data_IF_903713882479
#
_entry.id   IF_903713882479
#
_cell.length_a   1.000
_cell.length_b   1.000
_cell.length_c   1.000
_cell.angle_alpha   90.00
_cell.angle_beta   90.00
_cell.angle_gamma   90.00
#
_symmetry.space_group_name_H-M   'P 1'
#
loop_
_entity.id
_entity.type
_entity.pdbx_description
1 polymer ?
#
# COMPACT_ATOMS: atom_id res chain seq x y z
N UNK A 1 -15.23 5.75 -13.27
CA UNK A 1 -13.64 6.14 -12.63
C UNK A 1 -12.40 5.71 -13.36
N UNK A 2 -11.54 6.51 -13.49
CA UNK A 2 -10.60 6.11 -14.56
C UNK A 2 -9.41 6.05 -13.62
N UNK A 3 -8.90 6.79 -12.60
CA UNK A 3 -7.66 6.26 -11.74
C UNK A 3 -8.23 5.92 -10.43
N UNK A 4 -7.65 5.15 -9.29
CA UNK A 4 -7.47 4.86 -8.25
C UNK A 4 -6.68 5.19 -7.36
N UNK A 5 -6.30 5.78 -6.62
CA UNK A 5 -5.41 5.70 -5.71
C UNK A 5 -5.78 4.82 -4.39
N UNK A 6 -5.21 3.56 -3.89
CA UNK A 6 -5.57 2.34 -2.53
C UNK A 6 -4.32 1.73 -1.89
N UNK A 7 -4.82 1.15 -0.83
CA UNK A 7 -3.46 0.75 0.13
C UNK A 7 -3.26 1.72 1.33
N UNK A 8 -4.21 2.83 1.42
CA UNK A 8 -4.20 3.60 2.51
C UNK A 8 -4.73 2.43 3.73
N UNK A 9 -3.97 3.09 5.11
CA UNK A 9 -3.63 2.51 6.44
C UNK A 9 -4.83 2.25 6.88
N UNK A 10 -5.71 3.28 6.82
CA UNK A 10 -7.09 3.93 7.12
C UNK A 10 -7.99 4.73 6.69
N UNK A 11 -9.37 4.66 7.04
CA UNK A 11 -9.70 5.77 6.11
C UNK A 11 -9.88 7.25 6.08
N UNK A 12 -9.12 7.67 7.45
CA UNK A 12 -8.54 8.72 7.89
C UNK A 12 -7.34 9.33 6.60
N UNK A 13 -6.49 8.72 6.98
CA UNK A 13 -5.85 8.82 5.67
C UNK A 13 -5.90 9.05 4.33
N UNK A 14 -6.40 8.18 4.14
CA UNK A 14 -7.58 8.58 2.33
C UNK A 14 -8.58 9.50 2.17
N UNK A 15 -9.36 9.92 3.29
CA UNK A 15 -9.94 11.42 3.44
C UNK A 15 -9.10 12.03 3.48
N UNK A 16 -7.98 12.61 4.41
CA UNK A 16 -7.29 13.76 4.33
C UNK A 16 -6.42 13.43 2.68
N UNK A 17 -6.12 12.51 2.14
CA UNK A 17 -6.11 12.52 0.56
C UNK A 17 -6.51 12.89 -0.55
N UNK A 18 -7.63 12.22 0.04
CA UNK A 18 -8.57 12.95 -1.26
C UNK A 18 -9.12 14.38 -1.02
N UNK A 19 -9.53 15.04 0.32
CA UNK A 19 -9.36 16.25 0.60
C UNK A 19 -8.36 17.14 0.09
N UNK A 20 -7.18 16.68 0.40
CA UNK A 20 -6.05 17.59 -0.04
C UNK A 20 -6.01 17.55 -2.27
N UNK A 21 -6.64 16.64 -2.15
CA UNK A 21 -6.33 16.07 -4.21
C UNK A 21 -7.42 17.44 -4.70
N UNK A 22 -8.76 17.80 -3.73
CA UNK A 22 -9.74 18.43 -4.40
C UNK A 22 -9.30 19.62 -3.91
N UNK A 23 -8.96 19.85 -3.07
CA UNK A 23 -8.33 21.67 -2.77
C UNK A 23 -6.67 21.93 -2.27
N UNK A 24 -6.13 21.56 -3.65
CA UNK A 24 -4.60 21.88 -3.47
C UNK A 24 -4.32 23.54 -2.91
N UNK A 25 -4.45 24.21 -3.24
CA UNK A 25 -4.23 25.76 -2.46
C UNK A 25 -4.80 26.04 -1.38
N UNK A 26 -5.60 24.87 -0.68
CA UNK A 26 -6.12 25.17 1.02
C UNK A 26 -5.05 24.21 1.83
N UNK A 27 -4.73 23.12 0.97
CA UNK A 27 -3.75 22.49 1.95
C UNK A 27 -2.57 22.90 1.91
N UNK A 28 -1.73 22.58 3.34
CA UNK A 28 -0.18 23.14 4.05
C UNK A 28 0.49 22.44 2.85
N UNK A 29 0.53 21.16 2.62
CA UNK A 29 1.00 20.27 2.05
C UNK A 29 1.65 20.50 0.33
N UNK A 30 1.13 21.59 -0.04
CA UNK A 30 0.40 21.47 -1.47
C UNK A 30 0.45 22.94 -1.89
N UNK A 31 1.41 23.68 -1.12
CA UNK A 31 1.49 25.28 -1.35
C UNK A 31 2.13 25.22 -2.85
N UNK A 32 3.53 24.63 -3.15
CA UNK A 32 4.41 24.99 -3.79
C UNK A 32 3.67 24.15 -5.40
N UNK A 33 2.36 23.63 -5.35
CA UNK A 33 1.81 23.03 -5.84
C UNK A 33 1.10 24.58 -6.96
N UNK A 34 1.42 24.94 -8.57
CA UNK A 34 0.80 25.90 -8.99
C UNK A 34 -0.54 25.64 -9.16
N UNK A 35 -1.42 26.49 -9.37
CA UNK A 35 -2.87 26.75 -9.66
C UNK A 35 -2.96 26.50 -11.24
N UNK A 36 -4.13 25.38 -11.56
CA UNK A 36 -4.29 25.31 -12.74
C UNK A 36 -4.51 26.74 -13.83
N UNK A 37 -3.69 25.95 -15.09
CA UNK A 37 -3.34 27.44 -16.23
C UNK A 37 -5.15 27.06 -16.58
N UNK A 38 -5.18 28.29 -17.57
CA UNK A 38 -6.24 28.63 -18.36
C UNK A 38 -5.95 27.52 -19.23
N UNK A 39 -5.14 27.56 -19.20
CA UNK A 39 -5.67 26.56 -21.34
C UNK A 39 -5.41 25.07 -20.76
N UNK A 40 -4.89 24.29 -19.46
CA UNK A 40 -4.60 23.22 -18.53
C UNK A 40 -6.02 22.62 -18.68
N UNK A 41 -6.31 21.39 -18.90
CA UNK A 41 -7.98 20.46 -18.72
C UNK A 41 -7.85 20.51 -17.06
N UNK A 42 -8.79 20.33 -17.20
CA UNK A 42 -9.15 20.11 -15.39
C UNK A 42 -8.56 18.47 -15.14
N UNK A 43 -8.61 17.46 -16.39
CA UNK A 43 -8.18 16.03 -15.81
C UNK A 43 -6.52 16.51 -15.51
N UNK A 44 -5.69 17.03 -16.58
CA UNK A 44 -4.11 16.97 -16.58
C UNK A 44 -3.76 17.70 -15.33
N UNK A 45 -4.79 19.09 -15.14
CA UNK A 45 -4.51 19.61 -13.85
C UNK A 45 -4.61 18.37 -12.57
N UNK A 46 -5.53 17.89 -12.38
CA UNK A 46 -5.45 16.74 -11.58
C UNK A 46 -4.70 15.72 -11.64
N UNK A 47 -4.30 15.13 -12.52
CA UNK A 47 -2.89 14.08 -12.57
C UNK A 47 -1.64 15.00 -12.10
N UNK A 48 -1.88 16.44 -12.12
CA UNK A 48 -0.15 16.54 -12.02
C UNK A 48 -0.58 17.12 -10.75
N UNK A 49 -1.79 17.49 -9.93
CA UNK A 49 -1.57 17.43 -8.46
C UNK A 49 -1.27 16.11 -7.85
N UNK A 50 -2.00 14.83 -8.48
CA UNK A 50 -1.70 13.92 -7.71
C UNK A 50 -0.38 13.31 -7.69
N UNK A 51 0.55 13.56 -9.01
CA UNK A 51 1.60 13.24 -9.05
C UNK A 51 2.62 13.79 -8.05
N UNK A 52 2.04 15.16 -7.48
CA UNK A 52 2.74 16.29 -6.41
C UNK A 52 2.60 15.51 -5.47
N UNK A 53 1.40 15.13 -4.73
CA UNK A 53 0.88 14.53 -3.45
C UNK A 53 1.83 13.10 -3.29
N UNK A 54 1.99 12.43 -4.23
CA UNK A 54 2.43 10.82 -4.43
C UNK A 54 3.99 10.84 -3.51
N UNK A 55 4.56 12.40 -4.06
CA UNK A 55 6.01 12.64 -3.96
C UNK A 55 6.06 13.33 -2.48
N UNK A 56 5.09 14.22 -1.84
CA UNK A 56 5.24 14.50 -0.37
C UNK A 56 4.91 13.96 0.95
N UNK A 57 5.17 14.61 1.99
CA UNK A 57 4.97 13.53 3.17
C UNK A 57 3.54 13.96 3.14
N UNK A 58 2.66 13.11 4.31
CA UNK A 58 3.15 11.69 4.64
C UNK A 58 2.67 10.80 3.73
N UNK A 59 2.60 11.31 2.44
CA UNK A 59 2.03 10.20 0.91
C UNK A 59 3.20 8.99 0.97
N UNK A 60 4.13 10.07 0.41
CA UNK A 60 5.22 9.40 -0.10
C UNK A 60 6.01 8.10 0.73
N UNK A 61 5.65 7.75 1.73
CA UNK A 61 6.20 6.17 2.93
C UNK A 61 4.89 5.52 2.77
N UNK A 62 3.25 5.71 2.48
CA UNK A 62 2.75 5.08 2.29
C UNK A 62 2.62 3.46 1.34
N UNK A 63 2.31 2.94 1.54
CA UNK A 63 2.32 1.58 0.09
C UNK A 63 1.30 1.79 -0.67
N UNK A 64 1.13 2.73 -0.97
CA UNK A 64 -0.17 3.29 -1.93
C UNK A 64 -0.04 2.72 -3.39
N UNK A 65 -1.39 2.30 -3.91
CA UNK A 65 -1.21 1.72 -5.23
C UNK A 65 -1.54 2.62 -6.34
N UNK A 66 -1.33 2.92 -7.43
CA UNK A 66 -2.06 3.63 -8.53
C UNK A 66 -2.33 3.02 -9.50
N UNK A 67 -3.71 2.96 -9.55
CA UNK A 67 -4.89 2.25 -10.34
C UNK A 67 -5.40 2.59 -11.35
N UNK A 68 -5.25 2.47 -12.69
CA UNK A 68 -6.10 3.08 -13.99
C UNK A 68 -7.03 2.06 -14.11
N UNK A 69 -7.99 2.58 -14.34
CA UNK A 69 -9.13 1.64 -14.53
C UNK A 69 -9.78 1.55 -15.78
N UNK A 70 -9.24 2.28 -16.24
CA UNK A 70 -9.67 2.76 -17.91
C UNK A 70 -8.25 3.61 -18.87
N UNK A 71 -7.63 2.62 -19.51
CA UNK A 71 -6.20 2.74 -20.22
C UNK A 71 -5.99 3.90 -21.61
N UNK A 72 -7.73 4.11 -21.62
CA UNK A 72 -8.05 5.18 -22.73
C UNK A 72 -7.14 6.68 -21.99
N UNK A 73 -7.59 6.62 -20.59
CA UNK A 73 -7.30 7.88 -19.89
C UNK A 73 -6.04 8.25 -19.70
N UNK A 74 -5.07 7.13 -19.60
CA UNK A 74 -3.56 7.14 -18.96
C UNK A 74 -2.70 8.02 -19.37
N UNK A 75 -2.29 9.25 -18.58
CA UNK A 75 -1.22 9.44 -18.87
C UNK A 75 -0.14 9.33 -18.44
N UNK A 76 1.11 10.12 -19.45
CA UNK A 76 2.36 9.57 -18.96
C UNK A 76 2.98 10.63 -17.38
N UNK A 77 3.33 10.06 -16.03
CA UNK A 77 3.43 10.58 -15.59
C UNK A 77 5.20 11.01 -15.64
N UNK A 78 6.16 10.39 -16.72
CA UNK A 78 7.53 10.53 -17.22
C UNK A 78 7.70 12.41 -16.92
N UNK A 79 6.62 13.25 -17.83
CA UNK A 79 7.00 14.40 -17.83
C UNK A 79 6.51 14.97 -16.24
N UNK A 80 6.27 14.21 -15.44
CA UNK A 80 5.36 14.98 -14.45
C UNK A 80 6.42 14.31 -12.94
N UNK A 81 6.53 14.42 -12.18
CA UNK A 81 7.05 13.87 -10.59
C UNK A 81 6.24 12.11 -10.60
N UNK A 82 7.52 11.46 -10.87
CA UNK A 82 7.50 9.92 -10.85
C UNK A 82 7.24 9.45 -9.48
N UNK A 83 5.88 8.34 -9.13
CA UNK A 83 5.51 7.96 -7.67
C UNK A 83 6.97 7.16 -7.13
N UNK A 84 7.08 7.58 -5.66
CA UNK A 84 8.77 6.28 -4.87
C UNK A 84 8.11 5.11 -5.77
N UNK A 85 9.08 4.06 -5.73
CA UNK A 85 9.56 2.90 -6.26
C UNK A 85 8.21 2.03 -5.47
N UNK A 86 7.96 2.00 -4.16
CA UNK A 86 7.56 0.89 -3.37
C UNK A 86 5.60 1.50 -3.78
N UNK A 87 5.78 1.75 -4.55
CA UNK A 87 3.98 2.67 -4.89
C UNK A 87 3.90 1.88 -6.35
N UNK A 88 2.95 1.03 -6.52
CA UNK A 88 2.47 -0.13 -7.34
C UNK A 88 2.21 1.13 -8.64
N UNK A 89 1.85 0.93 -9.72
CA UNK A 89 1.40 1.64 -10.64
C UNK A 89 0.77 0.05 -11.55
N UNK A 90 -0.67 0.36 -11.46
CA UNK A 90 -1.66 -0.95 -11.73
C UNK A 90 -2.67 -0.99 -12.77
N UNK A 91 -3.25 -1.61 -13.59
CA UNK A 91 -4.37 -1.79 -14.26
C UNK A 91 -5.67 -2.67 -14.52
N UNK A 92 -6.59 -2.38 -14.93
CA UNK A 92 -7.93 -2.82 -15.16
C UNK A 92 -8.52 -2.65 -13.24
N UNK A 93 -9.60 -3.21 -13.20
CA UNK A 93 -10.82 -3.37 -12.52
C UNK A 93 -10.45 -3.78 -11.09
N UNK A 94 -11.04 -3.01 -10.52
CA UNK A 94 -10.68 -3.78 -8.63
C UNK A 94 -11.68 -4.81 -8.19
N UNK A 95 -11.06 -6.08 -8.03
CA UNK A 95 -12.01 -7.25 -7.60
C UNK A 95 -12.14 -7.17 -6.20
N UNK A 96 -12.92 -7.04 -5.78
CA UNK A 96 -12.74 -7.65 -4.14
C UNK A 96 -12.76 -8.60 -3.86
N UNK A 97 -11.84 -9.52 -3.20
CA UNK A 97 -12.37 -10.80 -2.72
C UNK A 97 -12.58 -10.36 -1.24
N UNK A 98 -13.65 -11.42 -0.89
CA UNK A 98 -13.76 -11.52 0.62
C UNK A 98 -12.34 -12.38 1.14
N UNK A 99 -11.71 -11.88 2.40
CA UNK A 99 -10.74 -12.55 2.63
C UNK A 99 -11.22 -13.70 3.55
N UNK A 100 -11.43 -14.87 3.14
CA UNK A 100 -11.69 -15.94 4.02
C UNK A 100 -11.03 -16.32 5.16
N UNK A 101 -11.32 -14.97 5.87
CA UNK A 101 -10.99 -15.22 7.81
C UNK A 101 -11.36 -16.94 7.94
N UNK A 102 -9.95 -17.17 8.12
CA UNK A 102 -10.63 -18.95 8.76
C UNK A 102 -11.23 -18.61 10.16
N UNK A 103 -12.19 -19.24 10.38
CA UNK A 103 -12.27 -18.97 11.78
C UNK A 103 -11.42 -19.07 12.62
N UNK A 104 -11.68 -17.83 13.04
CA UNK A 104 -10.26 -18.07 14.62
C UNK A 104 -11.58 -19.18 15.26
N UNK A 105 -11.02 -20.22 15.66
CA UNK A 105 -11.46 -21.44 16.12
C UNK A 105 -11.11 -20.70 17.83
N UNK A 106 -12.35 -20.30 18.03
CA UNK A 106 -12.17 -19.56 20.28
C UNK A 106 -12.64 -20.67 20.64
N UNK A 107 -12.68 -21.98 20.45
CA UNK A 107 -12.27 -23.37 20.90
C UNK A 107 -11.34 -24.01 20.87
N UNK A 108 -9.89 -23.73 20.68
CA UNK A 108 -9.03 -24.64 21.56
C UNK A 108 -8.46 -24.34 22.69
N UNK A 109 -8.81 -24.96 23.64
CA UNK A 109 -8.24 -25.44 25.36
C UNK A 109 -6.72 -25.53 25.40
N UNK A 110 -6.83 -24.71 26.25
CA UNK A 110 -5.21 -24.30 26.78
C UNK A 110 -4.14 -25.80 26.88
N UNK A 111 -3.23 -25.78 26.02
CA UNK A 111 -2.65 -26.93 26.03
C UNK A 111 -1.06 -26.36 25.08
N UNK A 112 -0.21 -26.11 25.98
CA UNK A 112 0.97 -25.01 25.29
C UNK A 112 1.11 -23.72 24.49
N UNK A 113 0.88 -22.64 25.04
CA UNK A 113 1.16 -21.43 25.01
C UNK A 113 2.56 -21.06 24.33
N UNK A 114 2.87 -21.11 23.09
CA UNK A 114 3.42 -21.30 21.97
C UNK A 114 3.78 -19.64 21.99
N UNK A 115 5.07 -19.78 22.82
CA UNK A 115 5.85 -18.39 22.89
C UNK A 115 6.59 -18.12 22.00
N UNK A 116 5.93 -17.07 20.82
CA UNK A 116 6.67 -16.68 19.45
C UNK A 116 7.76 -15.64 20.07
N UNK A 117 9.40 -16.68 19.68
CA UNK A 117 10.62 -15.41 20.33
C UNK A 117 10.71 -14.64 19.24
N UNK A 118 11.03 -13.83 19.39
CA UNK A 118 11.66 -12.53 18.29
C UNK A 118 13.17 -13.06 18.11
N UNK A 119 13.28 -13.15 16.67
CA UNK A 119 14.71 -12.94 16.26
C UNK A 119 15.64 -11.59 16.33
N UNK A 120 15.00 -10.67 16.91
CA UNK A 120 15.71 -9.51 16.67
C UNK A 120 16.06 -9.27 18.10
N UNK A 121 14.82 -9.08 19.23
CA UNK A 121 15.30 -9.09 20.72
C UNK A 121 15.05 -10.15 21.54
N UNK A 122 15.14 -11.42 20.97
CA UNK A 122 14.94 -12.52 21.45
C UNK A 122 13.99 -12.47 22.64
N UNK A 123 12.82 -11.83 22.92
CA UNK A 123 11.77 -12.12 23.84
C UNK A 123 10.53 -12.51 23.39
N UNK A 124 10.49 -13.39 24.00
CA UNK A 124 9.02 -14.06 23.92
C UNK A 124 7.77 -12.74 23.91
N UNK A 125 6.84 -13.05 23.43
CA UNK A 125 5.53 -12.12 23.47
C UNK A 125 3.94 -13.09 23.24
N UNK A 126 3.05 -12.57 23.33
CA UNK A 126 1.62 -13.36 22.99
C UNK A 126 1.19 -12.41 21.70
N UNK A 127 1.95 -11.66 21.18
CA UNK A 127 1.69 -10.83 20.17
C UNK A 127 2.25 -11.95 19.25
N UNK A 128 1.29 -11.45 17.35
CA UNK A 128 1.44 -11.79 16.42
C UNK A 128 2.53 -11.29 15.91
N UNK A 129 3.92 -12.22 15.16
CA UNK A 129 5.17 -11.72 14.86
C UNK A 129 5.15 -11.83 13.24
N UNK A 130 6.16 -10.66 12.57
CA UNK A 130 5.87 -10.95 11.39
C UNK A 130 6.64 -11.62 10.87
N UNK A 131 6.80 -12.28 9.53
CA UNK A 131 7.64 -13.72 8.95
C UNK A 131 8.13 -12.82 7.99
N UNK A 132 9.19 -13.01 7.39
CA UNK A 132 9.78 -12.66 6.10
C UNK A 132 8.64 -13.26 5.06
N UNK A 133 9.07 -12.23 3.59
CA UNK A 133 8.71 -12.22 2.60
C UNK A 133 8.66 -13.77 2.15
N UNK A 134 9.89 -14.25 1.91
CA UNK A 134 10.46 -15.64 1.08
C UNK A 134 9.60 -16.69 2.31
N UNK A 135 9.08 -17.58 1.69
CA UNK A 135 7.97 -18.83 2.56
C UNK A 135 9.46 -19.92 2.94
N UNK A 136 10.81 -19.81 2.28
CA UNK A 136 12.12 -21.08 3.06
C UNK A 136 12.38 -19.99 4.41
N UNK A 137 12.45 -18.48 4.64
CA UNK A 137 12.93 -17.76 5.24
C UNK A 137 12.25 -18.06 7.26
N UNK A 138 12.51 -18.74 7.78
CA UNK A 138 12.38 -18.97 9.13
C UNK A 138 12.19 -17.31 10.05
N UNK A 139 12.58 -16.24 9.45
CA UNK A 139 12.54 -15.41 10.44
C UNK A 139 11.77 -14.86 10.87
N UNK A 140 11.56 -14.87 12.26
CA UNK A 140 10.45 -13.77 12.85
C UNK A 140 10.91 -12.80 13.79
N UNK A 141 9.91 -11.49 14.17
CA UNK A 141 9.85 -10.96 14.99
C UNK A 141 8.90 -10.00 15.05
N UNK A 142 9.19 -8.68 16.12
CA UNK A 142 8.04 -8.05 16.91
C UNK A 142 7.88 -7.07 15.60
N UNK A 143 7.13 -6.54 15.26
CA UNK A 143 6.52 -5.52 14.32
C UNK A 143 7.77 -4.17 14.41
N UNK A 144 7.64 -3.55 15.60
CA UNK A 144 8.66 -2.77 16.51
C UNK A 144 9.85 -3.04 16.23
N UNK A 145 10.02 -3.89 16.08
CA UNK A 145 11.34 -4.78 16.33
C UNK A 145 12.30 -4.88 14.80
N UNK A 146 11.34 -5.31 13.88
CA UNK A 146 11.99 -4.85 12.29
C UNK A 146 11.60 -3.56 11.93
N UNK A 147 10.81 -2.71 12.02
CA UNK A 147 10.51 -1.23 11.89
C UNK A 147 11.62 -0.35 12.50
N UNK A 148 12.00 -0.53 13.58
CA UNK A 148 13.33 0.18 14.13
C UNK A 148 14.33 -0.42 13.33
N UNK A 149 14.64 -1.46 12.45
CA UNK A 149 16.00 -1.69 11.96
C UNK A 149 15.63 -1.24 10.27
N UNK A 150 14.44 -1.26 9.94
CA UNK A 150 14.08 -0.50 8.89
C UNK A 150 13.84 0.93 8.60
N UNK A 151 14.15 1.60 9.42
CA UNK A 151 13.91 2.62 9.89
C UNK A 151 15.28 4.03 9.68
N UNK A 152 14.36 5.06 8.75
CA UNK A 152 15.70 5.78 8.41
C UNK A 152 15.56 7.05 9.59
N UNK A 153 16.48 7.69 9.83
CA UNK A 153 17.12 8.68 10.91
C UNK A 153 15.68 9.88 10.52
N UNK A 154 14.98 10.09 11.51
CA UNK A 154 13.69 11.33 11.04
C UNK A 154 12.64 10.82 10.53
N UNK A 155 12.58 9.64 10.19
CA UNK A 155 11.38 9.20 10.25
C UNK A 155 10.48 8.30 10.83
N UNK A 156 8.86 8.19 10.33
CA UNK A 156 8.17 7.11 10.93
C UNK A 156 7.56 5.78 10.69
N UNK A 157 7.89 5.54 9.14
CA UNK A 157 7.17 4.50 8.57
C UNK A 157 8.29 3.83 7.85
N UNK A 158 8.85 3.02 7.87
CA UNK A 158 9.86 2.03 6.51
C UNK A 158 8.90 1.81 5.86
N UNK A 159 9.80 1.98 4.37
CA UNK A 159 9.44 2.04 3.07
C UNK A 159 9.95 0.99 2.98
N UNK A 160 11.36 0.87 2.64
CA UNK A 160 11.89 -1.12 2.34
C UNK A 160 12.92 -1.13 3.38
N UNK A 161 13.55 -2.39 2.87
CA UNK A 161 14.85 -2.60 4.06
C UNK A 161 15.49 -4.43 3.66
N UNK A 162 16.25 -4.84 4.38
CA UNK A 162 16.53 -6.22 4.22
C UNK A 162 16.32 -7.23 4.92
N UNK A 163 15.55 -8.14 4.69
CA UNK A 163 15.54 -9.38 5.98
C UNK A 163 17.02 -9.98 6.56
N UNK A 164 16.85 -9.62 7.91
CA UNK A 164 18.48 -10.12 8.77
C UNK A 164 18.97 -11.22 8.54
N UNK A 165 17.71 -12.53 7.78
CA UNK A 165 18.48 -13.55 8.14
C UNK A 165 18.78 -14.34 6.65
N UNK A 166 17.95 -14.03 5.64
CA UNK A 166 18.12 -14.15 4.15
C UNK A 166 18.75 -13.10 3.25
N UNK A 167 18.48 -12.01 3.70
CA UNK A 167 18.92 -11.01 2.78
C UNK A 167 18.06 -10.36 1.91
N UNK A 168 16.55 -10.75 1.22
CA UNK A 168 16.10 -10.81 0.59
C UNK A 168 15.59 -9.14 0.68
N UNK A 169 15.37 -8.32 -0.20
CA UNK A 169 14.78 -6.81 -0.34
C UNK A 169 13.56 -7.31 -0.40
N UNK A 170 12.93 -6.54 0.94
CA UNK A 170 11.57 -6.32 1.55
C UNK A 170 10.92 -5.33 1.56
N UNK A 171 9.76 -4.91 0.71
CA UNK A 171 9.16 -3.63 0.95
C UNK A 171 8.00 -3.60 2.25
N UNK A 172 8.06 -2.74 3.09
CA UNK A 172 7.27 -2.38 3.93
C UNK A 172 6.01 -2.68 4.00
N UNK A 173 5.27 -2.37 3.06
CA UNK A 173 3.89 -2.49 2.80
C UNK A 173 3.60 -4.16 2.35
N UNK A 174 4.57 -4.88 1.96
CA UNK A 174 4.22 -6.12 1.51
C UNK A 174 4.05 -6.71 2.56
N UNK A 175 4.95 -6.36 3.55
CA UNK A 175 5.32 -7.29 4.89
C UNK A 175 4.19 -6.69 5.93
N UNK A 176 3.37 -6.07 5.90
CA UNK A 176 2.46 -5.69 6.59
C UNK A 176 1.34 -6.24 6.24
N UNK A 177 0.54 -5.86 4.35
CA UNK A 177 -0.12 -6.87 4.09
C UNK A 177 -0.18 -8.41 4.32
N UNK A 178 1.29 -8.86 4.33
CA UNK A 178 1.48 -10.65 4.88
C UNK A 178 1.23 -10.80 6.32
N UNK A 179 1.82 -10.16 7.21
CA UNK A 179 1.12 -9.48 8.56
C UNK A 179 -0.16 -9.64 8.62
N UNK A 180 -1.18 -8.72 8.06
CA UNK A 180 -2.24 -9.08 7.94
C UNK A 180 -3.62 -10.12 6.97
N UNK A 181 -2.08 -10.84 6.02
CA UNK A 181 -3.42 -11.95 5.75
C UNK A 181 -3.85 -11.27 4.40
N UNK A 182 -3.18 -10.20 3.75
CA UNK A 182 -3.49 -9.58 2.54
C UNK A 182 -2.69 -10.22 1.31
N UNK A 183 -1.22 -10.73 1.68
CA UNK A 183 -0.52 -10.55 0.30
C UNK A 183 -0.36 -11.26 -0.89
N UNK A 184 -1.08 -12.45 -0.66
CA UNK A 184 -1.49 -13.32 -1.84
C UNK A 184 -2.57 -12.86 -3.48
N UNK A 185 -2.97 -11.20 -3.07
CA UNK A 185 -3.31 -10.21 -3.79
C UNK A 185 -2.47 -9.74 -4.76
N UNK A 186 -0.95 -10.20 -4.48
CA UNK A 186 0.03 -9.28 -5.61
C UNK A 186 0.28 -9.73 -6.55
N UNK A 187 -0.40 -10.70 -6.87
CA UNK A 187 -0.20 -11.83 -8.31
C UNK A 187 -1.30 -11.73 -8.84
N UNK A 188 -2.50 -10.52 -8.95
CA UNK A 188 -3.76 -10.40 -10.30
C UNK A 188 -2.69 -9.25 -11.22
N UNK A 189 -1.87 -10.17 -12.55
CA UNK A 189 -1.98 -9.47 -13.99
C UNK A 189 -3.53 -10.23 -14.11
N UNK A 190 -4.47 -9.10 -14.12
CA UNK A 190 -5.63 -9.23 -14.26
C UNK A 190 -5.89 -9.31 -15.85
N UNK A 191 -5.41 -10.78 -16.12
CA UNK A 191 -6.10 -11.07 -17.61
C UNK A 191 -7.70 -10.12 -17.95
N UNK A 192 -7.50 -9.66 -18.81
CA UNK A 192 -8.71 -8.34 -19.11
C UNK A 192 -10.47 -9.15 -19.27
N UNK A 193 -10.30 -10.18 -19.17
CA UNK A 193 -11.14 -11.23 -19.50
C UNK A 193 -12.51 -10.89 -18.17
N UNK A 194 -11.66 -10.77 -17.08
CA UNK A 194 -12.38 -11.52 -16.15
C UNK A 194 -13.11 -9.83 -15.51
N UNK A 195 -13.37 -9.21 -16.24
CA UNK A 195 -13.82 -7.85 -15.65
C UNK A 195 -14.97 -7.46 -16.51
N UNK A 196 -15.50 -8.02 -17.24
CA UNK A 196 -17.08 -8.07 -18.09
C UNK A 196 -17.98 -8.42 -17.30
N UNK A 197 -17.97 -9.21 -16.05
CA UNK A 197 -19.44 -9.51 -15.57
C UNK A 197 -20.16 -8.72 -14.89
N UNK A 198 -19.66 -7.28 -14.71
CA UNK A 198 -20.30 -6.26 -13.57
C UNK A 198 -21.31 -5.67 -14.51
N UNK A 199 -21.45 -5.31 -15.80
CA UNK A 199 -22.07 -4.90 -16.32
C UNK A 199 -22.93 -5.62 -17.45
N UNK A 200 -22.97 -6.86 -17.44
CA UNK A 200 -24.13 -7.84 -18.44
C UNK A 200 -25.31 -8.21 -17.71
N UNK A 201 -25.57 -7.71 -16.71
CA UNK A 201 -26.97 -7.67 -16.18
C UNK A 201 -27.50 -6.55 -16.13
N UNK A 202 -28.23 -6.23 -17.27
CA UNK A 202 -29.01 -5.01 -17.77
C UNK A 202 -29.83 -5.55 -18.74
N UNK A 203 -30.50 -6.17 -19.12
CA UNK A 203 -31.59 -6.35 -20.35
C UNK A 203 -32.81 -7.16 -20.28
#
# INVERSE_FOLDING_TARGET
MVVIIHGFPNDIAALRFEWAWQHPQSSRRLKHVSKKKSREKMYDYCIRVLSEMLCVGPWNRLPLVIRWLNQEFMRDLSDLKTPPIHMAICYGPVVSKKVNQKPEDDNEVEVFSSFNICDICLNSSNQKLLTCLDNTCNFKSHLICLSKLFLEPGEYIPVEGKCPKCDINCLWGDLIKKYKGCFNNLDVRINFNNGNDFYSDSE
#
